data_IF_522251897774
#
_entry.id   IF_522251897774
#
_cell.length_a   1.000
_cell.length_b   1.000
_cell.length_c   1.000
_cell.angle_alpha   90.00
_cell.angle_beta   90.00
_cell.angle_gamma   90.00
#
_symmetry.space_group_name_H-M   'P 1'
#
loop_
_entity.id
_entity.type
_entity.pdbx_description
1 polymer ?
#
# COMPACT_ATOMS: atom_id res chain seq x y z
N UNK A 1 2.98 1.33 13.89
CA UNK A 1 2.37 0.50 13.68
C UNK A 1 2.66 -0.08 11.85
N UNK A 2 3.33 -1.12 12.01
CA UNK A 2 3.18 -2.08 10.79
C UNK A 2 3.91 -3.82 11.29
N UNK A 3 3.36 -4.69 11.26
CA UNK A 3 3.55 -5.79 11.21
C UNK A 3 1.90 -6.45 10.79
N UNK A 4 2.33 -8.23 11.07
CA UNK A 4 1.13 -9.34 10.86
C UNK A 4 0.23 -8.42 10.99
N UNK A 5 -0.34 -8.08 12.46
CA UNK A 5 -1.68 -8.11 13.01
C UNK A 5 -2.23 -6.42 12.70
N UNK A 6 -1.55 -5.55 11.97
CA UNK A 6 -1.23 -4.11 11.36
C UNK A 6 -0.98 -3.75 9.94
N UNK A 7 -1.28 -4.76 9.20
CA UNK A 7 -1.03 -4.98 7.86
C UNK A 7 -2.04 -4.38 7.04
N UNK A 8 -3.26 -4.77 7.87
CA UNK A 8 -4.53 -4.73 7.05
C UNK A 8 -4.88 -3.08 6.90
N UNK A 9 -5.44 -2.96 5.46
CA UNK A 9 -6.65 -1.91 5.69
C UNK A 9 -7.84 -1.86 6.91
N UNK A 10 -8.44 -0.83 7.41
CA UNK A 10 -9.23 -0.79 8.13
C UNK A 10 -10.77 -1.44 7.76
N UNK A 11 -10.49 -1.72 6.15
CA UNK A 11 -11.97 -2.26 5.38
C UNK A 11 -11.50 -4.04 5.98
N UNK A 12 -10.33 -5.05 6.33
CA UNK A 12 -10.29 -5.30 6.35
C UNK A 12 -10.65 -6.19 7.46
N UNK A 13 -11.59 -5.39 8.47
CA UNK A 13 -12.78 -6.11 9.67
C UNK A 13 -13.85 -6.36 8.91
N UNK A 14 -14.14 -5.96 7.57
CA UNK A 14 -15.36 -6.64 6.64
C UNK A 14 -15.16 -7.90 5.86
N UNK A 15 -13.73 -8.35 5.96
CA UNK A 15 -13.07 -9.16 5.23
C UNK A 15 -12.81 -8.96 3.80
N UNK A 16 -12.33 -7.67 3.88
CA UNK A 16 -12.06 -7.22 2.83
C UNK A 16 -10.34 -7.13 2.37
N UNK A 17 -9.40 -7.94 1.60
CA UNK A 17 -8.27 -7.87 1.17
C UNK A 17 -7.91 -7.10 0.31
N UNK A 18 -7.41 -6.02 0.91
CA UNK A 18 -6.84 -4.44 0.09
C UNK A 18 -6.44 -4.41 -0.85
N UNK A 19 -4.92 -5.26 -0.63
CA UNK A 19 -4.30 -5.77 -2.13
C UNK A 19 -4.90 -6.22 -3.18
N UNK A 20 -6.46 -6.59 -3.16
CA UNK A 20 -6.96 -7.12 -3.74
C UNK A 20 -8.41 -6.29 -4.52
N UNK A 21 -7.91 -4.72 -3.85
CA UNK A 21 -8.70 -3.57 -4.28
C UNK A 21 -8.51 -2.84 -5.42
N UNK A 22 -9.25 -2.61 -6.29
CA UNK A 22 -9.61 -1.79 -7.80
C UNK A 22 -10.00 -0.52 -7.14
N UNK A 23 -9.03 0.19 -6.80
CA UNK A 23 -9.97 1.45 -6.46
C UNK A 23 -9.60 2.52 -8.09
N UNK A 24 -11.29 3.02 -8.03
CA UNK A 24 -11.54 4.34 -9.16
C UNK A 24 -12.51 4.24 -8.91
N UNK A 25 -12.62 5.59 -10.23
CA UNK A 25 -13.87 6.28 -10.61
C UNK A 25 -14.31 6.76 -12.13
N UNK A 26 -15.72 6.60 -12.28
CA UNK A 26 -15.77 6.83 -13.63
C UNK A 26 -16.16 8.33 -13.86
N UNK A 27 -16.08 9.15 -13.03
CA UNK A 27 -16.37 10.23 -13.37
C UNK A 27 -15.10 11.46 -13.27
N UNK A 28 -13.75 11.20 -13.02
CA UNK A 28 -13.23 12.24 -13.15
C UNK A 28 -13.19 12.81 -14.28
N UNK A 29 -13.38 14.03 -14.00
CA UNK A 29 -12.97 15.42 -13.24
C UNK A 29 -14.20 15.99 -12.67
N UNK A 30 -15.46 15.45 -12.81
CA UNK A 30 -16.68 15.65 -12.47
C UNK A 30 -17.12 15.52 -10.74
N UNK A 31 -17.38 16.67 -10.06
CA UNK A 31 -18.22 16.90 -8.78
C UNK A 31 -18.63 18.11 -8.89
N UNK A 32 -20.06 17.63 -7.97
CA UNK A 32 -20.83 18.93 -7.96
C UNK A 32 -20.53 19.98 -6.47
N UNK A 33 -19.89 19.54 -5.92
CA UNK A 33 -19.33 19.96 -4.42
C UNK A 33 -17.55 20.82 -4.94
N UNK A 34 -17.14 21.56 -3.78
CA UNK A 34 -15.94 22.15 -3.64
C UNK A 34 -15.56 21.88 -2.09
N UNK A 35 -15.47 21.24 -1.79
CA UNK A 35 -15.00 21.03 -0.23
C UNK A 35 -13.41 21.22 -0.41
N UNK A 36 -13.30 21.77 0.88
CA UNK A 36 -12.20 22.33 1.40
C UNK A 36 -10.67 20.87 1.76
N UNK A 37 -11.65 20.21 1.69
CA UNK A 37 -10.71 19.35 1.87
C UNK A 37 -10.54 17.65 1.17
N UNK A 38 -11.09 18.63 -0.23
CA UNK A 38 -10.98 17.41 -1.44
C UNK A 38 -9.92 17.55 -2.09
N UNK A 39 -9.17 16.56 -2.29
CA UNK A 39 -7.82 16.82 -2.62
C UNK A 39 -7.59 16.19 -4.05
N UNK A 40 -8.05 17.61 -4.95
CA UNK A 40 -8.17 17.73 -6.06
C UNK A 40 -7.66 18.61 -7.21
N UNK A 41 -6.92 18.41 -8.42
CA UNK A 41 -6.74 19.79 -8.82
C UNK A 41 -7.76 20.68 -9.31
N UNK A 42 -8.27 21.63 -8.22
CA UNK A 42 -9.47 22.56 -8.81
C UNK A 42 -8.73 23.79 -9.49
N UNK A 43 -7.66 24.21 -9.89
CA UNK A 43 -7.42 25.01 -10.61
C UNK A 43 -7.62 24.64 -12.37
N UNK A 44 -6.90 23.36 -12.58
CA UNK A 44 -7.32 22.79 -13.61
C UNK A 44 -8.66 22.44 -14.31
N UNK A 45 -8.80 21.90 -13.24
CA UNK A 45 -9.69 20.20 -13.32
C UNK A 45 -11.25 20.00 -13.15
N UNK A 46 -12.39 21.03 -12.25
CA UNK A 46 -13.41 20.62 -11.74
C UNK A 46 -14.55 21.45 -13.14
N UNK A 47 -14.86 20.31 -14.32
CA UNK A 47 -15.92 20.32 -15.13
C UNK A 47 -16.87 20.91 -15.03
N UNK A 48 -17.50 21.21 -13.59
CA UNK A 48 -19.10 21.44 -12.97
C UNK A 48 -19.41 20.03 -12.78
N UNK A 49 -20.92 20.61 -11.80
CA UNK A 49 -21.57 19.96 -11.55
C UNK A 49 -22.42 18.58 -12.12
N UNK A 50 -21.94 18.70 -13.90
CA UNK A 50 -22.78 17.60 -14.56
C UNK A 50 -21.55 17.11 -15.16
N UNK A 51 -22.19 15.67 -15.64
CA UNK A 51 -21.24 15.09 -16.60
C UNK A 51 -21.61 15.30 -18.05
N UNK A 52 -20.48 16.19 -18.60
CA UNK A 52 -20.99 17.11 -20.16
C UNK A 52 -20.04 16.26 -21.09
N UNK A 53 -19.44 15.23 -20.93
CA UNK A 53 -18.76 14.34 -22.41
C UNK A 53 -19.74 12.87 -22.02
N UNK A 54 -19.85 12.66 -24.07
CA UNK A 54 -19.88 11.42 -24.01
C UNK A 54 -19.26 10.26 -23.16
N UNK A 55 -20.19 9.52 -22.36
CA UNK A 55 -19.72 8.26 -21.53
C UNK A 55 -19.57 7.66 -22.15
N UNK A 56 -18.37 6.79 -21.76
CA UNK A 56 -17.74 5.50 -22.68
C UNK A 56 -18.35 4.30 -21.60
N UNK A 57 -18.91 3.14 -22.47
CA UNK A 57 -19.23 1.85 -21.86
C UNK A 57 -19.17 1.24 -20.89
N UNK A 58 -19.85 1.16 -19.96
CA UNK A 58 -18.85 0.57 -18.89
C UNK A 58 -17.92 -0.57 -18.99
N UNK A 59 -18.39 -1.62 -19.88
CA UNK A 59 -17.31 -2.71 -20.43
C UNK A 59 -16.25 -2.39 -20.75
N UNK A 60 -15.59 -1.22 -21.23
CA UNK A 60 -14.60 -0.64 -22.07
C UNK A 60 -13.70 0.08 -20.75
N UNK A 61 -14.76 0.70 -20.14
CA UNK A 61 -14.27 1.56 -18.85
C UNK A 61 -13.52 0.49 -17.98
N UNK A 62 -14.04 -0.41 -17.64
CA UNK A 62 -13.41 -1.25 -16.61
C UNK A 62 -12.77 -2.39 -16.88
N UNK A 63 -12.53 -2.77 -18.74
CA UNK A 63 -11.34 -3.28 -19.45
C UNK A 63 -10.25 -2.39 -19.13
N UNK A 64 -10.25 -1.16 -19.35
CA UNK A 64 -9.34 -0.41 -19.14
C UNK A 64 -8.80 0.03 -17.47
N UNK A 65 -9.84 0.30 -16.45
CA UNK A 65 -9.19 0.04 -15.13
C UNK A 65 -8.37 -1.12 -14.82
N UNK A 66 -8.84 -2.50 -14.89
CA UNK A 66 -8.13 -3.51 -15.16
C UNK A 66 -6.37 -3.51 -15.32
N UNK A 67 -6.70 -3.35 -16.91
CA UNK A 67 -5.25 -2.59 -17.50
C UNK A 67 -4.49 -1.93 -16.98
N UNK A 68 -4.82 -0.75 -16.27
CA UNK A 68 -4.10 0.19 -15.46
C UNK A 68 -3.62 -0.19 -14.08
N UNK A 69 -4.74 -1.00 -13.24
CA UNK A 69 -4.12 -1.81 -12.20
C UNK A 69 -3.19 -2.64 -12.30
N UNK A 70 -3.25 -3.33 -13.15
CA UNK A 70 -1.95 -4.50 -13.59
C UNK A 70 -0.96 -3.50 -13.77
N UNK A 71 -0.47 -2.77 -14.78
CA UNK A 71 0.35 -1.72 -15.16
C UNK A 71 0.87 -0.90 -14.17
N UNK A 72 0.23 -0.90 -13.00
CA UNK A 72 0.51 -0.04 -12.10
C UNK A 72 1.43 -1.27 -11.28
N UNK A 73 0.51 -2.35 -11.00
CA UNK A 73 1.56 -3.56 -10.12
C UNK A 73 2.93 -4.28 -10.59
N UNK A 74 2.42 -4.12 -12.06
CA UNK A 74 3.95 -4.59 -12.91
C UNK A 74 5.34 -3.54 -12.89
N UNK A 75 4.74 -2.01 -12.86
CA UNK A 75 6.05 -1.86 -13.60
C UNK A 75 6.19 -0.51 -12.56
N UNK A 76 5.51 -0.40 -11.30
CA UNK A 76 5.88 0.91 -10.54
C UNK A 76 5.66 0.00 -9.22
N UNK A 77 5.14 -0.95 -9.09
CA UNK A 77 5.17 -1.91 -7.58
C UNK A 77 5.80 -3.58 -8.26
N UNK A 78 6.86 -3.70 -8.82
CA UNK A 78 7.60 -5.08 -9.34
C UNK A 78 7.70 -5.45 -7.65
N UNK A 79 7.59 -7.37 -8.31
CA UNK A 79 7.87 -7.89 -6.79
C UNK A 79 9.17 -8.33 -6.42
N UNK A 80 10.30 -7.64 -7.36
CA UNK A 80 11.56 -7.71 -6.85
C UNK A 80 11.54 -6.95 -5.87
N UNK A 81 10.98 -5.06 -5.48
CA UNK A 81 11.15 -4.43 -4.86
C UNK A 81 10.98 -4.57 -3.29
N UNK A 82 10.24 -5.36 -3.40
CA UNK A 82 9.46 -5.98 -2.15
C UNK A 82 10.32 -7.40 -1.14
N UNK A 83 10.45 -8.33 -2.20
CA UNK A 83 11.89 -9.25 -2.00
C UNK A 83 12.83 -8.47 -1.66
N UNK A 84 13.45 -7.54 -2.40
CA UNK A 84 14.64 -6.43 -2.05
C UNK A 84 14.59 -5.66 -0.07
N UNK A 85 12.89 -5.55 -0.05
CA UNK A 85 12.67 -5.02 0.86
C UNK A 85 12.93 -5.68 2.05
N UNK A 86 12.48 -7.05 2.16
CA UNK A 86 12.63 -8.24 2.60
C UNK A 86 14.19 -8.86 3.30
N UNK A 87 15.04 -8.70 2.15
CA UNK A 87 16.23 -9.34 2.40
C UNK A 87 17.18 -7.94 3.00
N UNK A 88 16.71 -6.72 3.24
CA UNK A 88 17.40 -5.57 3.58
C UNK A 88 17.35 -5.51 5.04
N UNK A 89 16.01 -5.87 5.34
CA UNK A 89 15.68 -6.11 7.02
C UNK A 89 16.55 -7.18 7.62
N UNK A 90 16.49 -8.50 6.95
CA UNK A 90 17.75 -9.27 7.48
C UNK A 90 18.48 -9.01 7.72
N UNK A 91 19.53 -8.46 6.46
CA UNK A 91 20.97 -8.12 6.07
C UNK A 91 21.09 -6.99 7.29
N UNK A 92 20.13 -5.89 7.36
CA UNK A 92 20.12 -5.16 8.58
C UNK A 92 20.15 -5.55 10.01
N UNK A 93 19.37 -6.30 10.52
CA UNK A 93 19.19 -6.78 11.73
C UNK A 93 20.62 -7.61 11.99
N UNK A 94 20.85 -8.15 10.56
CA UNK A 94 21.96 -9.49 11.08
C UNK A 94 23.88 -8.47 11.08
N UNK A 95 23.56 -7.47 10.50
CA UNK A 95 24.98 -6.54 10.64
C UNK A 95 24.62 -5.90 12.08
N UNK A 96 23.46 -5.45 12.19
CA UNK A 96 23.42 -4.87 13.84
C UNK A 96 23.68 -5.86 15.08
N UNK A 97 23.39 -6.87 14.72
CA UNK A 97 23.62 -8.42 15.26
C UNK A 97 25.08 -8.43 15.78
N UNK A 98 25.76 -8.39 14.42
CA UNK A 98 27.28 -8.74 14.51
C UNK A 98 28.04 -8.06 15.22
N UNK A 99 27.77 -6.44 15.54
CA UNK A 99 28.26 -5.25 15.87
C UNK A 99 27.90 -4.90 17.47
N UNK A 100 27.38 -5.52 18.61
CA UNK A 100 26.63 -5.93 18.81
C UNK A 100 27.28 -4.30 20.39
N UNK A 101 28.05 -3.91 19.99
CA UNK A 101 28.65 -2.98 20.50
C UNK A 101 28.65 -1.37 20.70
N UNK A 102 27.63 -1.01 20.48
CA UNK A 102 27.13 0.46 19.52
C UNK A 102 25.93 1.11 19.23
N UNK A 103 26.27 2.07 19.14
CA UNK A 103 24.48 2.90 18.53
C UNK A 103 24.97 2.72 17.05
N UNK A 104 23.95 2.62 16.15
CA UNK A 104 24.71 2.74 14.46
C UNK A 104 23.56 3.73 14.31
N UNK A 105 24.51 4.65 13.25
CA UNK A 105 23.65 5.69 12.42
C UNK A 105 23.32 5.21 11.27
N UNK A 106 22.33 6.32 10.41
CA UNK A 106 22.50 5.31 9.31
C UNK A 106 23.53 5.62 7.95
N UNK A 107 24.64 6.36 8.35
CA UNK A 107 26.03 6.21 7.27
C UNK A 107 26.24 4.66 7.82
N UNK A 108 26.67 4.50 9.25
CA UNK A 108 27.09 2.98 9.72
C UNK A 108 26.64 2.06 8.99
N UNK A 109 25.20 2.07 8.52
CA UNK A 109 24.05 1.06 8.19
C UNK A 109 24.57 0.61 6.78
N UNK A 110 24.63 1.79 6.15
CA UNK A 110 24.66 2.37 4.81
C UNK A 110 25.69 1.96 4.14
N UNK A 111 27.29 1.94 4.71
CA UNK A 111 28.47 1.85 4.34
C UNK A 111 28.53 -0.32 4.78
N UNK A 112 27.80 -0.58 5.98
CA UNK A 112 28.11 -2.19 6.63
C UNK A 112 27.66 -2.93 5.41
N UNK A 113 26.13 -2.36 4.97
CA UNK A 113 25.53 -3.57 3.98
C UNK A 113 25.17 -3.06 2.66
N UNK A 114 26.40 -2.06 2.41
CA UNK A 114 26.30 -1.60 1.13
C UNK A 114 25.21 -1.46 -0.06
N UNK A 115 23.90 -0.70 0.79
CA UNK A 115 22.85 -0.55 0.25
C UNK A 115 22.30 1.13 0.00
N UNK A 116 21.71 1.49 -0.79
CA UNK A 116 21.07 3.04 -0.76
C UNK A 116 20.54 3.52 0.07
N UNK A 117 20.57 4.77 0.95
CA UNK A 117 20.47 5.07 1.57
C UNK A 117 18.86 5.64 2.07
N UNK A 118 18.27 5.54 0.82
CA UNK A 118 16.53 5.80 0.71
C UNK A 118 15.81 4.09 1.05
N UNK A 119 16.60 3.17 0.58
CA UNK A 119 16.37 1.77 1.36
C UNK A 119 16.71 1.17 2.33
N UNK A 120 17.70 1.62 3.25
CA UNK A 120 17.96 1.53 4.11
C UNK A 120 16.67 2.46 5.66
N UNK A 121 16.76 3.38 4.91
CA UNK A 121 15.54 3.97 5.72
C UNK A 121 14.40 3.39 5.86
N UNK A 122 13.65 3.36 4.96
CA UNK A 122 12.45 2.17 4.42
C UNK A 122 12.66 1.46 4.91
N UNK A 123 13.70 0.17 5.77
CA UNK A 123 13.84 -0.72 6.55
C UNK A 123 14.20 -0.08 7.57
N UNK A 124 14.83 0.51 8.19
CA UNK A 124 14.58 1.18 9.14
C UNK A 124 13.13 1.59 10.02
N UNK A 125 12.51 2.03 9.19
CA UNK A 125 11.00 2.52 9.42
C UNK A 125 10.12 1.72 9.74
N UNK A 126 10.39 0.73 9.08
CA UNK A 126 9.53 -0.60 9.23
C UNK A 126 9.99 -1.20 10.56
N UNK A 127 11.49 -1.78 10.82
CA UNK A 127 11.56 -2.37 12.01
C UNK A 127 11.06 -1.82 12.97
N UNK A 128 11.79 -0.03 12.92
CA UNK A 128 11.36 0.49 14.26
C UNK A 128 10.09 0.60 14.90
N UNK A 129 8.59 0.66 13.08
CA UNK A 129 7.63 0.57 13.73
C UNK A 129 7.02 -1.08 14.69
N UNK A 130 7.88 -1.81 14.44
CA UNK A 130 8.10 -3.32 15.33
C UNK A 130 8.39 -3.34 16.38
N UNK A 131 9.19 -2.86 16.80
CA UNK A 131 9.98 -2.85 17.82
C UNK A 131 11.65 -3.57 17.50
N UNK A 132 11.69 -3.85 16.45
CA UNK A 132 13.01 -4.58 16.22
C UNK A 132 14.31 -3.70 16.61
N UNK A 133 14.22 -2.34 16.19
CA UNK A 133 15.04 -1.54 16.71
C UNK A 133 14.64 -0.35 17.73
N UNK A 134 15.37 -0.21 18.53
CA UNK A 134 15.05 1.47 19.11
C UNK A 134 16.16 2.50 18.86
N UNK A 135 15.14 4.05 19.63
CA UNK A 135 16.51 4.92 19.03
C UNK A 135 17.03 5.43 20.52
N UNK A 136 18.38 5.93 20.73
CA UNK A 136 19.39 6.03 21.49
C UNK A 136 19.00 7.38 21.74
N UNK A 137 19.00 7.53 22.97
CA UNK A 137 18.53 8.74 23.85
C UNK A 137 18.97 10.04 22.87
N UNK A 138 18.06 10.98 23.41
CA UNK A 138 18.05 12.47 22.80
C UNK A 138 18.48 13.22 21.80
N UNK A 139 19.37 12.60 20.58
CA UNK A 139 19.79 12.91 19.51
C UNK A 139 18.94 12.41 18.17
N UNK A 140 18.10 11.37 18.50
CA UNK A 140 17.36 10.31 17.51
C UNK A 140 17.33 10.05 16.22
N UNK A 141 19.08 10.17 16.06
CA UNK A 141 20.15 10.01 15.32
C UNK A 141 20.87 8.28 15.09
N UNK A 142 20.40 7.51 15.99
CA UNK A 142 21.29 6.42 16.53
C UNK A 142 20.34 4.87 16.44
N UNK A 143 20.54 4.38 16.10
CA UNK A 143 19.81 2.56 16.30
C UNK A 143 20.45 2.21 16.87
N UNK A 144 19.48 1.43 17.87
CA UNK A 144 20.03 0.16 19.02
C UNK A 144 19.23 -1.10 18.50
N UNK A 145 19.88 -2.61 18.55
CA UNK A 145 18.24 -3.27 18.69
C UNK A 145 18.07 -3.68 19.62
N UNK A 146 16.82 -4.09 19.98
CA UNK A 146 15.88 -4.29 21.27
C UNK A 146 16.41 -5.20 21.66
N UNK A 147 16.52 -4.70 23.28
CA UNK A 147 17.18 -5.79 24.04
C UNK A 147 17.15 -7.24 24.18
N UNK A 148 15.98 -7.97 23.82
CA UNK A 148 15.45 -9.19 23.69
C UNK A 148 15.81 -9.66 22.68
N UNK A 149 15.78 -9.25 21.55
CA UNK A 149 16.54 -9.55 20.07
C UNK A 149 18.12 -9.70 20.39
N UNK A 150 18.52 -8.64 21.17
CA UNK A 150 20.47 -8.62 20.77
C UNK A 150 20.46 -9.75 21.93
N UNK A 151 20.07 -10.24 22.65
CA UNK A 151 20.38 -11.38 24.05
C UNK A 151 20.02 -13.05 23.49
N UNK A 152 18.97 -12.92 22.92
CA UNK A 152 18.31 -14.38 22.77
C UNK A 152 18.81 -14.66 21.21
N UNK A 153 19.02 -13.67 20.27
CA UNK A 153 19.44 -13.72 18.59
C UNK A 153 21.01 -14.41 18.54
N UNK A 154 21.10 -15.25 17.92
CA UNK A 154 22.72 -15.15 17.66
C UNK A 154 23.26 -15.48 16.52
N UNK A 155 22.04 -15.75 15.27
CA UNK A 155 22.42 -16.38 13.94
C UNK A 155 21.52 -15.33 13.03
N UNK A 156 21.56 -15.64 11.59
CA UNK A 156 20.64 -15.12 10.26
C UNK A 156 19.96 -15.83 10.81
N UNK A 157 19.66 -17.10 10.44
CA UNK A 157 18.59 -17.76 10.64
C UNK A 157 17.95 -17.14 11.50
N UNK A 158 17.68 -17.40 12.79
CA UNK A 158 17.09 -17.14 13.73
C UNK A 158 16.45 -15.54 13.63
N UNK A 159 17.04 -14.45 13.04
CA UNK A 159 16.43 -13.30 12.23
C UNK A 159 15.28 -13.58 11.31
N UNK A 160 15.61 -14.49 10.64
CA UNK A 160 14.81 -14.38 9.33
C UNK A 160 13.01 -15.43 10.30
N UNK A 161 13.38 -16.65 11.00
CA UNK A 161 12.29 -17.10 11.98
C UNK A 161 11.71 -15.82 12.27
N UNK A 162 12.25 -14.65 13.33
CA UNK A 162 11.82 -14.06 13.89
C UNK A 162 10.81 -12.75 13.09
N UNK A 163 11.32 -12.66 11.83
CA UNK A 163 11.22 -11.65 11.20
C UNK A 163 9.52 -11.89 9.97
N UNK A 164 9.77 -13.22 9.89
CA UNK A 164 8.75 -14.59 9.09
C UNK A 164 7.52 -14.42 10.10
N UNK A 165 7.74 -14.82 11.33
CA UNK A 165 6.85 -14.99 12.61
C UNK A 165 6.33 -13.62 12.49
N UNK A 166 6.92 -12.18 12.64
CA UNK A 166 6.49 -11.25 13.24
C UNK A 166 5.47 -9.70 12.31
N UNK A 167 6.47 -10.16 10.66
CA UNK A 167 6.22 -9.23 9.78
C UNK A 167 5.59 -9.99 8.24
N UNK A 168 6.46 -10.78 7.97
CA UNK A 168 6.00 -11.53 6.39
C UNK A 168 7.23 -12.27 6.18
N UNK A 169 6.47 -13.24 5.61
CA UNK A 169 7.72 -14.44 4.65
C UNK A 169 7.87 -14.20 2.94
N UNK A 170 9.00 -14.33 2.50
CA UNK A 170 8.67 -13.97 1.27
C UNK A 170 7.65 -14.63 -0.21
N UNK A 171 7.32 -15.87 0.76
CA UNK A 171 5.70 -16.55 0.36
C UNK A 171 4.72 -15.73 0.25
N UNK A 172 4.77 -15.28 1.28
CA UNK A 172 3.22 -13.94 1.73
C UNK A 172 3.29 -13.27 0.68
N UNK A 173 4.92 -12.57 0.44
CA UNK A 173 5.21 -10.83 -0.13
C UNK A 173 4.66 -11.67 -2.05
N UNK A 174 5.15 -12.74 -2.17
CA UNK A 174 4.81 -13.59 -3.81
C UNK A 174 2.93 -14.01 -3.45
N UNK A 175 2.44 -14.43 -2.87
CA UNK A 175 1.42 -14.94 -2.85
C UNK A 175 0.80 -13.62 -3.14
N UNK A 176 0.85 -12.30 -1.71
CA UNK A 176 -0.20 -10.96 -2.40
C UNK A 176 0.38 -10.60 -3.51
N UNK A 177 1.07 -10.20 -4.01
CA UNK A 177 1.99 -9.57 -5.42
C UNK A 177 0.98 -10.35 -6.52
N UNK A 178 0.87 -11.82 -6.52
CA UNK A 178 -0.02 -12.24 -7.71
C UNK A 178 -1.42 -11.98 -7.28
N UNK A 179 -2.07 -12.15 -6.03
CA UNK A 179 -3.41 -12.16 -5.74
C UNK A 179 -3.83 -10.94 -6.47
N UNK A 180 -3.12 -9.76 -6.22
CA UNK A 180 -2.70 -8.02 -6.23
C UNK A 180 -3.18 -7.60 -7.95
N UNK A 181 -2.54 -8.42 -8.77
CA UNK A 181 -2.99 -8.72 -10.09
C UNK A 181 -4.31 -9.10 -10.81
N UNK A 182 -4.66 -9.80 -9.97
CA UNK A 182 -6.29 -10.19 -10.18
C UNK A 182 -7.22 -9.78 -9.04
N UNK A 183 -7.76 -8.17 -9.05
CA UNK A 183 -8.43 -7.72 -8.07
C UNK A 183 -9.65 -8.08 -7.92
N UNK A 184 -10.90 -8.57 -6.85
CA UNK A 184 -11.98 -8.67 -6.83
C UNK A 184 -12.84 -8.04 -5.66
N UNK A 185 -12.42 -6.79 -5.50
CA UNK A 185 -13.16 -5.83 -4.88
C UNK A 185 -13.32 -4.59 -5.66
N UNK A 186 -14.33 -3.74 -6.50
CA UNK A 186 -14.07 -2.47 -6.48
C UNK A 186 -14.35 -1.48 -6.26
N UNK A 187 -13.62 -0.23 -6.03
CA UNK A 187 -13.52 0.80 -4.82
C UNK A 187 -13.57 1.88 -5.60
N UNK A 188 -15.25 2.30 -6.14
CA UNK A 188 -15.52 3.49 -6.82
C UNK A 188 -15.83 4.72 -6.17
N UNK A 189 -14.80 5.33 -5.26
CA UNK A 189 -14.34 6.55 -4.39
C UNK A 189 -12.79 6.91 -4.31
N UNK A 190 -12.43 7.01 -6.15
CA UNK A 190 -11.14 7.37 -6.11
C UNK A 190 -11.13 9.20 -5.78
N UNK A 191 -11.75 9.82 -6.98
CA UNK A 191 -12.11 11.39 -7.11
C UNK A 191 -13.50 11.60 -7.64
N UNK A 192 -14.01 12.64 -7.69
CA UNK A 192 -15.31 13.13 -8.15
C UNK A 192 -16.30 12.77 -7.91
N UNK A 193 -17.89 12.87 -7.96
CA UNK A 193 -18.38 11.97 -7.66
C UNK A 193 -19.44 11.02 -8.74
N UNK A 194 -19.05 9.77 -8.40
CA UNK A 194 -19.28 8.56 -9.09
C UNK A 194 -20.85 8.60 -9.72
N UNK A 195 -21.74 9.28 -9.10
CA UNK A 195 -23.28 9.59 -9.53
C UNK A 195 -23.34 9.70 -10.55
N UNK A 196 -22.28 11.03 -11.06
CA UNK A 196 -22.31 11.84 -11.89
C UNK A 196 -22.43 10.80 -13.23
N UNK A 197 -22.31 9.90 -13.25
CA UNK A 197 -21.78 8.67 -14.63
C UNK A 197 -23.12 8.42 -14.59
N UNK A 198 -23.71 8.58 -16.15
CA UNK A 198 -24.94 8.03 -16.13
C UNK A 198 -25.07 6.60 -16.45
N UNK A 199 -24.25 5.71 -16.50
CA UNK A 199 -24.68 4.30 -16.67
C UNK A 199 -23.72 3.78 -15.47
N UNK A 200 -24.23 4.08 -13.90
CA UNK A 200 -23.68 3.68 -12.96
C UNK A 200 -23.89 2.26 -12.79
N UNK A 201 -25.54 1.96 -12.85
CA UNK A 201 -26.27 0.97 -12.96
C UNK A 201 -25.44 -0.37 -13.43
N UNK A 202 -25.33 0.03 -14.87
CA UNK A 202 -24.30 -0.82 -15.43
C UNK A 202 -22.95 -1.16 -14.92
N UNK A 203 -22.27 -0.59 -14.87
CA UNK A 203 -21.01 -0.22 -14.34
C UNK A 203 -21.31 -1.48 -13.17
N UNK A 204 -22.21 -0.81 -12.33
CA UNK A 204 -22.10 -2.00 -10.68
C UNK A 204 -22.50 -3.30 -11.38
N UNK A 205 -22.96 -3.52 -12.73
CA UNK A 205 -23.94 -5.11 -13.08
C UNK A 205 -22.43 -5.61 -13.92
N UNK A 206 -22.20 -4.57 -14.75
CA UNK A 206 -20.42 -5.36 -14.77
C UNK A 206 -19.15 -5.95 -14.09
N UNK A 207 -19.41 -4.85 -12.98
CA UNK A 207 -18.15 -5.61 -12.59
C UNK A 207 -18.99 -6.74 -11.15
N UNK A 208 -20.05 -6.63 -10.96
CA UNK A 208 -21.21 -8.22 -10.57
C UNK A 208 -20.86 -9.22 -11.28
N UNK A 209 -20.68 -8.85 -12.68
CA UNK A 209 -20.56 -9.89 -13.70
C UNK A 209 -18.87 -10.84 -13.90
N UNK A 210 -18.32 -9.76 -13.46
CA UNK A 210 -16.91 -10.54 -13.25
C UNK A 210 -16.59 -10.83 -11.94
N UNK A 211 -17.76 -11.10 -11.28
CA UNK A 211 -17.74 -11.87 -9.57
C UNK A 211 -16.73 -10.91 -9.17
N UNK A 212 -16.91 -9.26 -8.85
CA UNK A 212 -15.97 -8.35 -8.22
C UNK A 212 -17.33 -8.09 -6.91
N UNK A 213 -17.08 -7.79 -5.62
CA UNK A 213 -17.85 -7.15 -4.50
C UNK A 213 -17.79 -5.39 -5.29
N UNK A 214 -19.11 -4.33 -5.31
CA UNK A 214 -18.76 -3.13 -5.63
C UNK A 214 -18.68 -2.46 -4.07
N UNK A 215 -17.72 -1.03 -4.11
CA UNK A 215 -17.94 -0.17 -3.21
C UNK A 215 -18.02 1.10 -3.48
N UNK A 216 -19.01 2.05 -3.45
CA UNK A 216 -19.43 3.66 -3.91
C UNK A 216 -19.13 4.02 -2.71
N UNK A 217 -18.34 5.20 -3.13
CA UNK A 217 -18.60 6.35 -1.83
C UNK A 217 -19.48 7.26 -2.89
N UNK A 218 -20.36 7.93 -2.45
CA UNK A 218 -20.95 9.31 -2.77
C UNK A 218 -21.39 10.08 -1.95
N UNK A 219 -21.40 11.18 -2.17
CA UNK A 219 -21.58 12.78 -1.66
C UNK A 219 -23.19 12.88 -1.31
N UNK A 220 -23.69 11.76 -2.06
CA UNK A 220 -25.34 11.94 -2.04
C UNK A 220 -26.64 12.99 -2.45
N UNK A 221 -25.59 13.89 -3.20
CA UNK A 221 -26.33 15.08 -3.72
C UNK A 221 -27.39 14.41 -4.88
N UNK A 222 -27.53 13.17 -5.34
CA UNK A 222 -27.85 12.78 -6.54
C UNK A 222 -28.89 11.26 -6.09
N UNK A 223 -30.35 11.31 -6.06
CA UNK A 223 -31.11 10.56 -5.46
C UNK A 223 -31.17 9.39 -6.03
N UNK A 224 -31.46 10.23 -7.23
CA UNK A 224 -32.13 9.49 -8.61
C UNK A 224 -30.96 8.27 -9.47
N UNK A 225 -29.65 8.16 -9.32
CA UNK A 225 -28.39 7.98 -9.78
C UNK A 225 -28.51 6.66 -9.51
#
# INVERSE_FOLDING_TARGET
MTGRENRNCYKGIFGVKSHKCLQNTPSLPFCNHQCVFCWRDIEVGSLGSEFIVKPDEPKDIIHEMLRHHRDIIKNHLPLRRYLDNYEIMIDLLYYMLRNKDGSHSLNSLKNGIHVSKNKIERAINLLKNQHFITLKNNDFIDFELDDDIRCCIDSREEIEVLVNRALTTPDEIMQAHSEAMTPNHAAISLDGEPLLYPKMSDLVQEFKNRSMTTFIVTNGTLPEG
#
